data_IF_264263856913
#
_entry.id   IF_264263856913
#
_cell.length_a   1.000
_cell.length_b   1.000
_cell.length_c   1.000
_cell.angle_alpha   90.00
_cell.angle_beta   90.00
_cell.angle_gamma   90.00
#
_symmetry.space_group_name_H-M   'P 1'
#
loop_
_entity.id
_entity.type
_entity.pdbx_description
1 polymer ?
#
# COMPACT_ATOMS: atom_id res chain seq x y z
N UNK A 1 15.07 -8.16 -7.06
CA UNK A 1 14.28 -9.43 -7.29
C UNK A 1 12.98 -8.95 -7.00
N UNK A 2 12.56 -8.91 -5.11
CA UNK A 2 11.26 -8.49 -4.98
C UNK A 2 10.80 -7.95 -5.62
N UNK A 3 11.00 -6.28 -6.20
CA UNK A 3 10.57 -5.27 -6.84
C UNK A 3 9.73 -5.60 -8.53
N UNK A 4 10.94 -6.81 -8.96
CA UNK A 4 10.68 -7.53 -10.71
C UNK A 4 8.90 -8.22 -10.44
N UNK A 5 9.43 -9.14 -8.93
CA UNK A 5 8.31 -10.06 -8.85
C UNK A 5 6.79 -9.74 -8.78
N UNK A 6 6.93 -8.58 -7.67
CA UNK A 6 5.90 -7.41 -7.10
C UNK A 6 5.42 -6.68 -8.50
N UNK A 7 5.84 -6.59 -9.44
CA UNK A 7 5.77 -6.32 -10.75
C UNK A 7 4.97 -7.32 -11.74
N UNK A 8 5.20 -8.22 -11.85
CA UNK A 8 4.78 -9.69 -12.29
C UNK A 8 3.17 -9.28 -12.56
N UNK A 9 2.76 -9.24 -14.12
CA UNK A 9 1.38 -8.90 -13.95
C UNK A 9 0.41 -7.34 -13.59
N UNK A 10 1.24 -6.87 -12.92
CA UNK A 10 0.88 -5.43 -12.82
C UNK A 10 0.61 -4.83 -14.09
N UNK A 11 1.77 -5.16 -15.37
CA UNK A 11 1.68 -4.36 -16.96
C UNK A 11 0.54 -5.11 -17.39
N UNK A 12 -0.40 -5.86 -17.01
CA UNK A 12 -1.09 -6.55 -17.49
C UNK A 12 -2.20 -5.49 -17.13
N UNK A 13 -2.65 -5.34 -15.67
CA UNK A 13 -3.49 -4.55 -15.31
C UNK A 13 -3.88 -3.09 -16.18
N UNK A 14 -2.35 -2.63 -15.97
CA UNK A 14 -2.74 -1.58 -16.49
C UNK A 14 -2.51 -0.92 -17.52
N UNK A 15 -2.44 -2.07 -19.07
CA UNK A 15 -2.29 -2.21 -20.12
C UNK A 15 -4.11 -2.63 -20.70
N UNK A 16 -4.42 -2.84 -19.65
CA UNK A 16 -5.41 -3.31 -20.20
C UNK A 16 -6.86 -2.52 -20.68
N UNK A 17 -7.23 -2.94 -21.83
CA UNK A 17 -7.93 -2.09 -22.69
C UNK A 17 -9.85 -1.80 -22.09
N UNK A 18 -9.93 -3.08 -21.43
CA UNK A 18 -11.37 -2.97 -20.81
C UNK A 18 -11.46 -2.52 -18.85
N UNK A 19 -10.39 -2.07 -18.47
CA UNK A 19 -10.58 -1.21 -17.61
C UNK A 19 -10.37 0.15 -17.79
N UNK A 20 -11.29 1.08 -16.80
CA UNK A 20 -11.64 2.40 -16.47
C UNK A 20 -10.08 2.31 -15.37
N UNK A 21 -9.68 3.88 -15.29
CA UNK A 21 -8.47 4.31 -14.47
C UNK A 21 -8.94 3.46 -13.01
N UNK A 22 -10.09 3.92 -12.20
CA UNK A 22 -10.30 3.34 -11.03
C UNK A 22 -9.79 1.75 -10.87
N UNK A 23 -10.15 1.43 -12.27
CA UNK A 23 -10.47 -0.05 -12.04
C UNK A 23 -8.70 -0.63 -12.05
N UNK A 24 -7.99 0.04 -13.09
CA UNK A 24 -6.48 0.01 -12.85
C UNK A 24 -5.82 0.15 -11.67
N UNK A 25 -6.51 0.83 -10.59
CA UNK A 25 -6.37 1.17 -9.95
C UNK A 25 -6.28 0.41 -8.60
N UNK A 26 -7.57 0.59 -8.32
CA UNK A 26 -7.98 -0.52 -7.40
C UNK A 26 -7.41 -2.22 -7.65
N UNK A 27 -7.43 -2.44 -8.96
CA UNK A 27 -6.25 -3.93 -9.66
C UNK A 27 -5.13 -4.04 -9.64
N UNK A 28 -4.34 -2.75 -9.43
CA UNK A 28 -2.63 -2.52 -8.89
C UNK A 28 -2.65 -2.87 -7.32
N UNK A 29 -3.81 -2.41 -6.39
CA UNK A 29 -3.86 -2.24 -5.40
C UNK A 29 -3.85 -3.54 -4.64
N UNK A 30 -5.13 -4.63 -5.46
CA UNK A 30 -5.61 -6.06 -5.27
C UNK A 30 -4.59 -6.87 -5.56
N UNK A 31 -3.74 -6.58 -6.41
CA UNK A 31 -2.17 -7.66 -6.67
C UNK A 31 -1.10 -7.30 -5.58
N UNK A 32 -1.32 -6.16 -5.28
CA UNK A 32 -0.28 -5.82 -3.83
C UNK A 32 -0.74 -6.05 -3.14
N UNK A 33 -2.18 -6.29 -2.27
CA UNK A 33 -3.04 -7.55 -1.02
C UNK A 33 -2.34 -8.40 -1.64
N UNK A 34 -2.79 -9.45 -2.64
CA UNK A 34 -2.70 -10.73 -2.82
C UNK A 34 -1.11 -11.32 -2.71
N UNK A 35 -0.44 -10.16 -2.43
CA UNK A 35 1.31 -10.69 -2.98
C UNK A 35 1.66 -10.68 -1.20
N UNK A 36 1.14 -9.68 -0.62
CA UNK A 36 1.31 -9.47 0.49
C UNK A 36 0.82 -10.54 1.85
N UNK A 37 -0.52 -10.99 1.37
CA UNK A 37 -0.86 -11.99 1.73
C UNK A 37 -0.24 -13.61 1.54
N UNK A 38 0.34 -14.19 0.80
CA UNK A 38 1.11 -15.08 0.37
C UNK A 38 2.37 -15.05 0.57
N UNK A 39 2.88 -13.99 0.83
CA UNK A 39 4.36 -14.17 1.64
C UNK A 39 4.44 -13.75 2.66
N UNK A 40 3.03 -13.61 3.92
CA UNK A 40 3.29 -13.48 4.89
C UNK A 40 3.61 -14.51 6.00
N UNK A 41 3.24 -15.89 5.45
CA UNK A 41 4.10 -16.42 6.52
C UNK A 41 5.19 -16.86 6.22
N UNK A 42 6.13 -17.04 5.54
CA UNK A 42 7.23 -17.04 4.43
C UNK A 42 7.92 -15.65 5.86
N UNK A 43 7.43 -14.28 5.76
CA UNK A 43 8.03 -13.26 6.02
C UNK A 43 8.04 -12.85 6.79
N UNK A 44 7.21 -12.97 8.16
CA UNK A 44 6.55 -12.55 8.81
C UNK A 44 8.12 -12.64 10.02
N UNK A 45 9.05 -13.68 10.32
CA UNK A 45 9.97 -13.84 10.65
C UNK A 45 11.19 -12.46 10.26
N UNK A 46 11.01 -12.20 9.01
CA UNK A 46 11.96 -11.66 8.51
C UNK A 46 11.32 -10.18 8.69
N UNK A 47 10.00 -9.91 8.19
CA UNK A 47 9.79 -8.62 9.51
C UNK A 47 10.03 -8.26 10.76
N UNK A 48 9.44 -9.41 11.47
CA UNK A 48 9.98 -9.07 12.71
C UNK A 48 11.07 -8.44 13.13
N UNK A 49 12.45 -9.07 12.28
CA UNK A 49 13.87 -8.52 12.24
C UNK A 49 13.86 -7.01 11.54
N UNK A 50 13.08 -6.94 10.60
CA UNK A 50 13.38 -5.43 10.30
C UNK A 50 12.92 -4.36 10.76
N UNK A 51 11.75 -4.70 11.98
CA UNK A 51 11.37 -3.31 12.66
C UNK A 51 12.04 -3.26 14.17
N UNK A 52 12.89 -3.82 14.25
CA UNK A 52 14.18 -3.75 15.04
C UNK A 52 14.77 -2.54 15.01
N UNK A 53 14.83 -1.50 16.04
CA UNK A 53 15.63 0.17 15.62
C UNK A 53 16.74 0.14 15.12
N UNK A 54 17.50 -0.81 15.16
CA UNK A 54 19.05 -1.07 14.56
C UNK A 54 18.52 -0.87 12.53
N UNK A 55 17.65 -1.66 12.59
CA UNK A 55 17.04 -1.77 11.05
C UNK A 55 16.62 -0.98 10.87
N UNK A 56 15.97 0.62 10.98
CA UNK A 56 15.10 1.10 10.42
C UNK A 56 15.70 2.08 9.42
N UNK A 57 16.96 2.04 8.74
CA UNK A 57 17.69 2.50 7.63
C UNK A 57 17.15 1.32 6.95
N UNK A 58 17.36 0.21 7.11
CA UNK A 58 17.57 -0.99 5.81
C UNK A 58 15.57 -0.56 5.65
N UNK A 59 14.50 -0.40 6.40
CA UNK A 59 13.12 -0.74 6.22
C UNK A 59 13.07 0.72 5.52
N UNK A 60 13.64 2.11 5.53
CA UNK A 60 13.45 2.81 4.85
C UNK A 60 14.43 2.91 3.68
N UNK A 61 15.62 2.51 3.09
CA UNK A 61 15.98 1.90 1.90
C UNK A 61 15.09 1.02 0.99
N UNK A 62 14.61 0.17 1.72
CA UNK A 62 13.62 -0.80 0.94
C UNK A 62 12.55 -0.30 0.63
N UNK A 63 11.65 0.81 1.65
CA UNK A 63 10.55 1.06 1.38
C UNK A 63 10.90 2.58 -0.21
N UNK A 64 12.05 3.29 0.02
CA UNK A 64 12.11 3.88 -1.74
C UNK A 64 12.47 3.10 -2.89
N UNK A 65 13.11 2.22 -2.58
CA UNK A 65 13.50 1.09 -3.83
C UNK A 65 11.92 1.14 -4.15
N UNK A 66 10.98 0.28 -3.54
CA UNK A 66 9.96 -0.07 -3.87
C UNK A 66 8.93 1.40 -4.65
N UNK A 67 9.00 2.52 -4.32
CA UNK A 67 8.69 3.56 -4.46
C UNK A 67 8.75 3.82 -5.62
N UNK A 68 10.42 3.98 -6.31
CA UNK A 68 10.85 4.28 -6.89
C UNK A 68 10.14 3.49 -8.42
N UNK A 69 9.97 2.27 -7.78
CA UNK A 69 9.18 1.14 -8.97
C UNK A 69 7.59 1.29 -9.25
N UNK A 70 7.23 1.92 -8.03
CA UNK A 70 5.57 1.78 -8.25
C UNK A 70 4.92 2.83 -8.68
N UNK A 71 5.59 4.26 -8.01
CA UNK A 71 4.96 5.64 -7.95
C UNK A 71 4.79 5.81 -9.92
N UNK A 72 5.94 5.27 -10.73
CA UNK A 72 5.44 5.69 -11.97
C UNK A 72 4.47 5.22 -12.65
N UNK A 73 4.32 4.17 -12.05
CA UNK A 73 2.76 3.06 -12.43
C UNK A 73 1.75 4.20 -12.04
N UNK A 74 1.63 4.17 -10.80
CA UNK A 74 0.25 4.92 -10.10
C UNK A 74 0.30 6.43 -10.81
N UNK A 75 1.51 7.30 -10.86
CA UNK A 75 1.34 8.27 -11.96
C UNK A 75 0.63 7.98 -13.29
N UNK A 76 1.02 7.21 -14.18
CA UNK A 76 0.94 6.92 -15.11
C UNK A 76 -1.40 6.52 -15.19
N UNK A 77 -1.55 5.71 -14.42
CA UNK A 77 -2.90 5.83 -13.80
C UNK A 77 -4.02 6.79 -13.33
N UNK A 78 -3.52 8.11 -12.68
CA UNK A 78 -3.89 8.90 -12.49
C UNK A 78 -3.91 10.01 -13.53
N UNK A 79 -3.21 10.25 -14.20
CA UNK A 79 -3.00 11.06 -15.39
C UNK A 79 -4.20 10.92 -16.57
N UNK A 80 -4.26 8.98 -16.26
CA UNK A 80 -4.99 8.65 -17.47
C UNK A 80 -6.57 8.32 -17.30
N UNK A 81 -7.14 8.65 -15.78
CA UNK A 81 -7.91 9.18 -14.98
C UNK A 81 -8.24 10.68 -15.07
N UNK A 82 -6.99 11.33 -14.92
CA UNK A 82 -7.57 12.95 -15.17
C UNK A 82 -7.92 13.46 -16.66
N UNK A 83 -7.66 12.56 -17.78
CA UNK A 83 -7.63 12.70 -19.23
C UNK A 83 -8.99 12.27 -19.65
N UNK A 84 -9.27 11.28 -18.85
CA UNK A 84 -10.74 10.93 -19.04
C UNK A 84 -12.14 11.32 -18.05
N UNK A 85 -11.59 12.10 -16.99
CA UNK A 85 -12.38 12.83 -16.22
C UNK A 85 -12.95 11.71 -14.82
N UNK A 86 -12.00 10.35 -14.50
CA UNK A 86 -12.64 9.60 -13.71
C UNK A 86 -11.61 10.16 -12.54
N UNK A 87 -10.81 10.90 -12.38
CA UNK A 87 -9.80 11.65 -11.36
C UNK A 87 -9.86 13.11 -11.43
N UNK A 88 -9.55 13.77 -10.30
CA UNK A 88 -9.37 15.00 -10.02
C UNK A 88 -8.42 15.47 -8.96
N UNK A 89 -7.38 15.83 -9.68
CA UNK A 89 -6.24 16.38 -8.58
C UNK A 89 -4.95 17.30 -9.37
N UNK A 90 -4.87 18.16 -8.74
CA UNK A 90 -3.83 19.11 -9.64
C UNK A 90 -2.37 18.89 -9.33
N UNK A 91 -2.05 17.49 -8.93
CA UNK A 91 -0.59 16.91 -8.75
C UNK A 91 -0.33 15.03 -8.27
N UNK A 92 -0.47 14.67 -9.95
CA UNK A 92 -0.69 13.26 -9.83
C UNK A 92 0.52 12.41 -9.38
N UNK A 93 1.88 13.64 -9.47
CA UNK A 93 3.27 13.06 -8.90
C UNK A 93 3.10 12.88 -7.09
N UNK A 94 2.52 14.18 -6.66
CA UNK A 94 2.34 14.10 -5.29
C UNK A 94 1.09 12.81 -4.60
N UNK A 95 0.31 13.06 -5.38
CA UNK A 95 -0.57 11.65 -4.58
C UNK A 95 0.01 10.17 -4.95
N UNK A 96 0.60 10.18 -5.94
CA UNK A 96 1.65 8.90 -5.83
C UNK A 96 2.49 8.34 -5.35
N UNK A 97 3.00 9.48 -4.88
CA UNK A 97 4.10 9.71 -3.47
C UNK A 97 3.41 9.71 -1.94
N UNK A 98 1.97 10.42 -1.87
CA UNK A 98 1.52 9.67 -0.34
C UNK A 98 1.09 8.45 -0.73
N UNK A 99 0.82 8.06 -1.29
CA UNK A 99 0.11 6.34 -1.37
C UNK A 99 1.18 5.95 -1.17
N UNK A 100 2.48 5.69 -1.86
CA UNK A 100 3.92 5.03 -0.89
C UNK A 100 4.61 5.63 0.04
N UNK A 101 3.69 6.93 0.81
CA UNK A 101 4.13 7.39 1.98
C UNK A 101 3.11 6.31 3.10
N UNK A 102 2.16 5.97 2.99
CA UNK A 102 0.92 4.97 4.07
C UNK A 102 1.76 3.75 4.10
N UNK A 103 2.42 2.88 3.67
CA UNK A 103 3.48 1.95 4.02
C UNK A 103 4.21 2.20 4.85
N UNK A 104 4.75 3.20 4.55
CA UNK A 104 5.87 3.28 5.54
C UNK A 104 5.53 4.34 6.72
N UNK A 105 4.38 4.93 7.13
CA UNK A 105 3.81 5.46 8.06
C UNK A 105 2.99 4.22 9.14
N UNK A 106 3.03 2.72 8.86
CA UNK A 106 2.96 1.93 9.97
C UNK A 106 4.26 1.42 10.83
N UNK A 107 5.37 2.03 10.08
CA UNK A 107 6.19 1.25 11.24
C UNK A 107 6.31 1.18 12.50
N UNK A 108 5.91 2.42 13.05
CA UNK A 108 6.09 3.00 14.47
C UNK A 108 5.24 1.74 15.23
N UNK A 109 3.88 1.96 14.55
CA UNK A 109 2.86 0.66 15.25
C UNK A 109 3.26 -0.55 15.31
N UNK A 110 4.27 -1.29 14.27
CA UNK A 110 4.35 -2.15 14.21
C UNK A 110 5.39 -2.68 14.94
N UNK A 111 6.45 -2.03 15.00
CA UNK A 111 7.80 -1.45 15.87
C UNK A 111 7.20 -1.55 17.12
N UNK A 112 6.66 -0.76 17.96
CA UNK A 112 5.90 -0.74 18.79
C UNK A 112 5.58 -1.66 19.57
N UNK A 113 4.51 -2.46 18.65
CA UNK A 113 3.96 -3.82 18.82
C UNK A 113 5.24 -4.55 19.25
N UNK A 114 6.18 -5.69 18.91
CA UNK A 114 7.22 -5.95 18.46
C UNK A 114 8.07 -5.75 19.93
N UNK A 115 7.96 -4.89 20.27
CA UNK A 115 9.06 -4.23 20.70
C UNK A 115 8.06 -4.94 22.53
N UNK A 116 6.80 -4.27 22.38
CA UNK A 116 5.73 -4.88 23.81
C UNK A 116 6.14 -6.27 23.96
N UNK A 117 5.79 -7.11 22.80
CA UNK A 117 5.96 -8.35 22.96
C UNK A 117 4.66 -9.27 22.88
N UNK A 118 4.08 -8.51 23.31
CA UNK A 118 2.67 -9.32 24.16
C UNK A 118 1.58 -9.66 22.82
N UNK A 119 0.66 -10.77 22.86
CA UNK A 119 -0.14 -10.55 21.89
C UNK A 119 -1.13 -9.43 22.22
N UNK A 120 -1.65 -8.68 23.25
CA UNK A 120 -2.42 -8.13 23.51
C UNK A 120 -1.79 -6.55 22.79
N UNK A 121 -0.76 -6.31 22.45
CA UNK A 121 -0.02 -5.27 21.89
C UNK A 121 -0.11 -5.54 20.66
N UNK A 122 -0.32 -6.64 19.93
CA UNK A 122 -0.19 -6.81 18.60
C UNK A 122 -1.27 -6.52 18.38
N UNK A 123 -2.55 -7.11 19.01
CA UNK A 123 -3.76 -6.73 18.67
C UNK A 123 -4.14 -5.32 18.91
N UNK A 124 -3.50 -4.49 19.79
CA UNK A 124 -3.57 -2.86 19.04
C UNK A 124 -3.40 -2.58 18.54
N UNK A 125 -2.09 -3.00 17.56
CA UNK A 125 -1.77 -2.65 16.64
C UNK A 125 -2.63 -2.76 15.42
N UNK A 126 -2.96 -4.01 14.85
CA UNK A 126 -3.71 -4.33 14.45
C UNK A 126 -5.03 -3.37 13.97
N UNK A 127 -5.63 -2.94 15.38
CA UNK A 127 -6.53 -2.45 15.21
C UNK A 127 -6.25 -1.40 14.78
N UNK A 128 -5.16 -0.66 15.36
CA UNK A 128 -5.10 0.72 15.04
C UNK A 128 -4.41 0.62 13.47
N UNK A 129 -4.04 -0.18 12.62
CA UNK A 129 -3.66 -0.10 11.44
C UNK A 129 -4.60 -0.51 10.73
N UNK A 130 -5.73 -1.00 11.15
CA UNK A 130 -7.43 -1.56 10.44
C UNK A 130 -7.52 0.32 10.06
N UNK A 131 -8.33 0.73 11.30
CA UNK A 131 -8.47 2.47 11.35
C UNK A 131 -7.81 2.86 10.37
N UNK A 132 -6.28 3.10 10.66
CA UNK A 132 -5.72 3.47 9.70
C UNK A 132 -5.29 3.65 7.70
N UNK A 133 -5.48 2.17 7.29
CA UNK A 133 -5.88 1.69 6.54
C UNK A 133 -7.14 2.09 5.58
N UNK A 134 -8.47 2.13 6.87
CA UNK A 134 -9.57 2.76 6.42
C UNK A 134 -9.45 4.36 6.02
N UNK A 135 -9.04 5.09 6.73
CA UNK A 135 -8.59 6.73 6.84
C UNK A 135 -7.87 6.95 5.60
N UNK A 136 -7.05 6.12 5.50
CA UNK A 136 -5.99 6.30 4.07
C UNK A 136 -6.73 6.14 2.61
N UNK A 137 -7.37 5.18 2.19
CA UNK A 137 -8.74 4.47 1.58
C UNK A 137 -9.29 6.12 1.25
N UNK A 138 -10.12 6.89 2.41
CA UNK A 138 -10.70 7.48 2.16
C UNK A 138 -10.31 9.08 1.98
N UNK A 139 -8.84 9.35 2.31
CA UNK A 139 -8.05 10.48 1.80
C UNK A 139 -7.64 10.58 0.96
N UNK A 140 -7.23 9.27 0.25
CA UNK A 140 -7.45 8.77 -1.20
C UNK A 140 -8.55 9.28 -1.88
N UNK A 141 -9.31 8.56 -1.96
CA UNK A 141 -11.12 8.49 -2.56
C UNK A 141 -11.15 10.19 -2.97
N UNK A 142 -10.95 11.23 -1.68
CA UNK A 142 -11.21 13.03 -1.92
C UNK A 142 -9.91 13.52 -2.36
N UNK A 143 -8.78 13.02 -2.26
CA UNK A 143 -7.35 13.68 -3.14
C UNK A 143 -8.02 13.17 -4.38
N UNK A 144 -8.24 12.48 -4.97
CA UNK A 144 -8.63 12.26 -6.43
C UNK A 144 -10.28 12.32 -6.99
N UNK A 145 -10.82 13.10 -5.98
CA UNK A 145 -12.48 13.44 -6.57
C UNK A 145 -13.10 12.45 -6.15
N UNK A 146 -13.33 11.21 -5.46
CA UNK A 146 -13.52 10.05 -5.92
C UNK A 146 -15.05 10.36 -4.99
N UNK A 147 -16.07 9.66 -4.64
CA UNK A 147 -17.17 9.25 -3.30
C UNK A 147 -16.13 8.21 -2.30
N UNK A 148 -16.37 8.30 -1.09
CA UNK A 148 -15.54 7.59 -0.06
C UNK A 148 -16.11 6.22 -0.13
N UNK A 149 -14.74 5.04 -0.30
CA UNK A 149 -15.44 3.98 -0.47
C UNK A 149 -14.82 3.49 -2.13
N UNK A 150 -14.71 4.25 -2.96
CA UNK A 150 -14.20 3.99 -4.46
C UNK A 150 -12.61 2.89 -4.12
N UNK A 151 -11.99 3.85 -3.46
CA UNK A 151 -10.60 2.88 -3.39
C UNK A 151 -10.17 1.77 -2.28
N UNK A 152 -9.87 0.43 -2.74
CA UNK A 152 -9.62 -0.35 -1.78
C UNK A 152 -8.05 -0.67 -1.52
N UNK A 153 -8.06 -0.10 -0.52
CA UNK A 153 -6.43 -0.84 0.38
C UNK A 153 -6.25 -1.78 0.54
N UNK A 154 -7.66 -2.32 1.45
CA UNK A 154 -7.27 -3.08 2.75
C UNK A 154 -8.77 -3.97 2.35
N UNK A 155 -9.35 -5.44 2.80
CA UNK A 155 -10.32 -5.27 3.07
C UNK A 155 -10.35 -5.55 4.44
N UNK A 156 -11.78 -5.85 5.18
CA UNK A 156 -11.70 -5.82 6.51
C UNK A 156 -11.28 -7.28 6.99
N UNK A 157 -10.44 -7.03 8.36
CA UNK A 157 -9.11 -7.88 8.64
C UNK A 157 -7.59 -8.18 7.73
N UNK A 158 -7.70 -7.58 6.54
CA UNK A 158 -6.61 -8.12 5.51
C UNK A 158 -5.56 -7.65 6.69
N UNK A 159 -5.45 -6.22 7.58
CA UNK A 159 -4.39 -6.39 8.53
C UNK A 159 -4.10 -7.86 9.15
N UNK A 160 -4.62 -8.08 9.91
CA UNK A 160 -4.90 -9.31 10.38
C UNK A 160 -4.25 -10.75 9.69
N UNK A 161 -4.28 -10.42 8.55
CA UNK A 161 -3.62 -11.44 8.08
C UNK A 161 -2.55 -11.30 7.47
N UNK A 162 -2.28 -10.19 7.33
CA UNK A 162 -0.50 -10.12 6.56
C UNK A 162 0.36 -9.96 8.05
N UNK A 163 -0.15 -9.88 9.22
CA UNK A 163 0.38 -9.83 10.58
C UNK A 163 0.33 -10.95 11.17
#
# INVERSE_FOLDING_TARGET
RFARQALAGVQDIIDDPDLDPLGRMNGLLSQSRRAKIETAPEAWTLFETMFRPENLVLFHRINLAASASFSPLLVKIIRQGIEDGTFRTFDPEGVADIVMQFGMATHDVVAKAIAGGSDADMEIAIEALEKRVRLYEIALDRILGLPDGSIRIGEPGYVRTVM
#
